data_IF_850450660105
#
_entry.id   IF_850450660105
#
_cell.length_a   1.000
_cell.length_b   1.000
_cell.length_c   1.000
_cell.angle_alpha   90.00
_cell.angle_beta   90.00
_cell.angle_gamma   90.00
#
_symmetry.space_group_name_H-M   'P 1'
#
loop_
_entity.id
_entity.type
_entity.pdbx_description
1 polymer ?
#
# COMPACT_ATOMS: atom_id res chain seq x y z
N UNK A 1 17.40 15.82 13.68
CA UNK A 1 16.68 16.07 15.14
C UNK A 1 16.94 17.58 15.27
N UNK A 2 15.86 18.67 15.85
CA UNK A 2 16.04 19.98 16.66
C UNK A 2 15.67 20.07 17.64
N UNK A 3 16.61 20.67 18.60
CA UNK A 3 15.97 20.90 19.92
C UNK A 3 14.45 21.14 20.09
N UNK A 4 13.51 20.91 21.14
CA UNK A 4 12.75 20.80 21.34
C UNK A 4 11.88 22.77 22.10
N UNK A 5 13.19 22.94 22.16
CA UNK A 5 13.01 24.38 22.93
C UNK A 5 13.40 25.75 21.78
N UNK A 6 14.17 25.29 21.14
CA UNK A 6 14.46 26.65 20.84
C UNK A 6 15.24 26.28 18.91
N UNK A 7 14.45 25.10 18.44
CA UNK A 7 14.55 24.62 17.90
C UNK A 7 16.12 24.47 16.50
N UNK A 8 17.18 24.69 17.50
CA UNK A 8 18.88 24.25 17.16
C UNK A 8 18.73 22.83 16.90
N UNK A 9 19.44 22.69 15.76
CA UNK A 9 20.08 21.20 14.93
C UNK A 9 20.48 20.66 16.27
N UNK A 10 20.38 19.60 16.79
CA UNK A 10 21.18 18.89 17.78
C UNK A 10 22.55 18.29 17.19
N UNK A 11 24.07 18.52 18.60
CA UNK A 11 24.71 18.23 18.22
C UNK A 11 24.86 16.90 18.56
N UNK A 12 26.36 16.09 18.83
CA UNK A 12 26.52 14.59 19.89
C UNK A 12 26.83 14.98 21.45
N UNK A 13 26.89 16.31 22.00
CA UNK A 13 26.90 16.69 23.19
C UNK A 13 25.39 16.38 23.95
N UNK A 14 25.29 16.42 25.14
CA UNK A 14 24.05 15.99 26.09
C UNK A 14 23.32 17.22 26.02
N UNK A 15 23.34 18.26 25.83
CA UNK A 15 22.92 19.84 26.22
C UNK A 15 22.80 20.48 24.66
N UNK A 16 21.80 21.48 24.76
CA UNK A 16 21.57 22.12 22.91
C UNK A 16 22.34 23.32 23.15
N UNK A 17 23.74 23.00 22.37
CA UNK A 17 24.29 24.41 22.14
C UNK A 17 23.77 25.64 21.55
N UNK A 18 22.13 25.67 21.32
CA UNK A 18 21.52 27.01 21.09
C UNK A 18 20.83 27.82 22.46
N UNK A 19 20.41 27.05 23.51
CA UNK A 19 19.69 27.22 24.39
C UNK A 19 20.25 26.38 25.83
N UNK A 20 21.29 25.51 25.80
CA UNK A 20 21.75 25.22 26.92
C UNK A 20 21.00 24.10 27.66
N UNK A 21 19.45 23.76 27.42
CA UNK A 21 18.38 22.98 28.03
C UNK A 21 19.17 21.17 27.76
N UNK A 22 19.38 20.66 28.95
CA UNK A 22 19.59 18.67 28.46
C UNK A 22 18.94 18.44 27.72
N UNK A 23 19.28 17.63 26.75
CA UNK A 23 18.89 16.79 25.81
C UNK A 23 19.01 15.35 25.83
N UNK A 24 19.41 14.61 26.93
CA UNK A 24 20.05 13.46 26.97
C UNK A 24 18.47 12.63 26.84
N UNK A 25 17.15 13.12 27.09
CA UNK A 25 16.43 12.35 27.39
C UNK A 25 15.84 12.24 26.08
N UNK A 26 15.97 13.01 25.30
CA UNK A 26 15.37 13.21 23.94
C UNK A 26 16.66 13.00 22.55
N UNK A 27 17.30 12.29 23.38
CA UNK A 27 18.44 11.33 22.54
C UNK A 27 18.53 10.03 23.11
N UNK A 28 17.88 9.81 24.03
CA UNK A 28 17.33 8.20 24.65
C UNK A 28 16.21 7.60 23.51
N UNK A 29 15.25 8.95 23.56
CA UNK A 29 13.98 8.47 23.27
C UNK A 29 14.33 8.27 21.40
N UNK A 30 14.57 9.53 20.71
CA UNK A 30 15.24 9.33 19.10
C UNK A 30 16.45 7.72 19.21
N UNK A 31 16.83 7.68 19.89
CA UNK A 31 17.76 5.92 19.86
C UNK A 31 16.78 4.87 20.06
N UNK A 32 16.28 4.86 21.02
CA UNK A 32 14.96 3.75 21.60
C UNK A 32 14.33 3.76 20.30
N UNK A 33 13.43 4.90 19.32
CA UNK A 33 12.58 4.41 18.37
C UNK A 33 13.96 4.57 17.29
N UNK A 34 14.98 4.54 16.66
CA UNK A 34 15.80 4.15 15.83
C UNK A 34 16.31 2.57 15.97
N UNK A 35 15.95 2.03 16.96
CA UNK A 35 16.06 0.61 17.60
C UNK A 35 15.03 -0.12 16.93
N UNK A 36 14.04 0.35 17.31
CA UNK A 36 12.67 -0.10 17.07
C UNK A 36 11.99 -0.15 15.70
N UNK A 37 12.90 0.84 14.91
CA UNK A 37 12.83 0.93 13.75
C UNK A 37 13.81 -0.11 12.60
N UNK A 38 14.99 -0.33 13.29
CA UNK A 38 15.61 -1.36 12.84
C UNK A 38 15.25 -2.86 13.05
N UNK A 39 14.95 -2.79 14.27
CA UNK A 39 14.26 -4.01 14.43
C UNK A 39 12.73 -4.72 13.77
N UNK A 40 12.11 -3.71 13.69
CA UNK A 40 10.58 -3.51 12.23
C UNK A 40 11.70 -3.84 11.12
N UNK A 41 12.65 -3.44 10.01
CA UNK A 41 12.98 -3.54 9.30
C UNK A 41 13.58 -4.96 8.86
N UNK A 42 14.21 -5.29 9.88
CA UNK A 42 14.38 -7.24 10.39
C UNK A 42 13.53 -7.81 10.21
N UNK A 43 12.69 -7.62 10.54
CA UNK A 43 11.20 -8.38 10.29
C UNK A 43 10.57 -8.14 9.37
N UNK A 44 10.44 -7.42 8.85
CA UNK A 44 9.94 -7.42 7.29
C UNK A 44 10.80 -7.39 6.20
N UNK A 45 12.13 -7.76 6.48
CA UNK A 45 13.58 -8.71 5.57
C UNK A 45 12.58 -9.94 5.78
N UNK A 46 12.49 -10.72 6.62
CA UNK A 46 11.78 -11.73 7.02
C UNK A 46 10.79 -11.94 6.29
N UNK A 47 9.84 -11.18 6.00
CA UNK A 47 8.35 -11.50 5.85
C UNK A 47 7.63 -12.09 6.86
N UNK A 48 8.13 -11.57 8.40
CA UNK A 48 7.35 -11.16 9.69
C UNK A 48 6.56 -9.66 9.86
N UNK A 49 5.74 -9.50 8.44
CA UNK A 49 4.97 -7.88 8.07
C UNK A 49 4.03 -7.55 9.84
N UNK A 50 3.62 -8.39 10.28
CA UNK A 50 2.57 -8.53 11.74
C UNK A 50 3.70 -7.82 12.78
N UNK A 51 4.76 -8.58 12.74
CA UNK A 51 5.40 -8.55 13.68
C UNK A 51 6.55 -6.90 13.56
N UNK A 52 6.87 -6.83 11.97
CA UNK A 52 7.43 -5.11 11.45
C UNK A 52 6.31 -4.14 12.27
N UNK A 53 4.97 -4.54 11.82
CA UNK A 53 4.10 -3.33 12.03
C UNK A 53 3.91 -3.08 13.57
N UNK A 54 4.00 -4.11 14.30
CA UNK A 54 4.13 -4.02 15.96
C UNK A 54 5.39 -3.11 16.23
N UNK A 55 6.95 -3.16 15.36
CA UNK A 55 8.02 -2.88 16.01
C UNK A 55 7.82 -1.60 15.49
N UNK A 56 7.44 -1.14 14.00
CA UNK A 56 7.44 0.16 13.71
C UNK A 56 6.44 1.36 14.17
N UNK A 57 4.89 1.00 14.70
CA UNK A 57 4.28 1.42 15.61
C UNK A 57 4.57 1.98 17.11
N UNK A 58 5.45 1.14 17.52
CA UNK A 58 6.45 1.52 19.05
C UNK A 58 7.35 2.54 18.69
N UNK A 59 7.88 2.45 17.31
CA UNK A 59 8.91 3.25 17.19
C UNK A 59 8.44 4.61 17.30
N UNK A 60 7.23 4.65 16.79
CA UNK A 60 5.93 6.10 16.22
C UNK A 60 5.66 6.42 17.31
N UNK A 61 5.71 6.05 18.54
CA UNK A 61 5.27 6.19 19.70
C UNK A 61 5.98 6.82 20.62
N UNK A 62 7.39 6.04 20.55
CA UNK A 62 8.42 7.30 20.99
C UNK A 62 9.08 8.69 20.18
N UNK A 63 8.94 8.16 19.10
CA UNK A 63 9.29 9.53 17.76
C UNK A 63 8.60 9.23 16.54
N UNK A 64 6.91 10.33 17.04
CA UNK A 64 6.37 10.35 15.95
C UNK A 64 6.69 11.17 14.78
N UNK A 65 7.75 11.80 14.63
CA UNK A 65 8.78 12.40 13.57
C UNK A 65 9.57 11.64 12.77
N UNK A 66 10.07 10.00 13.19
CA UNK A 66 10.79 9.32 12.44
C UNK A 66 9.96 9.29 10.94
N UNK A 67 10.36 9.54 9.97
CA UNK A 67 10.11 9.58 8.81
C UNK A 67 10.27 8.48 7.98
N UNK A 68 11.23 7.91 8.56
CA UNK A 68 11.85 6.21 8.09
C UNK A 68 10.69 5.06 8.81
N UNK A 69 10.74 5.48 10.01
CA UNK A 69 9.96 4.25 10.22
C UNK A 69 8.26 4.59 9.92
N UNK A 70 8.05 5.93 9.66
CA UNK A 70 6.64 5.61 9.04
C UNK A 70 6.64 5.56 7.49
N UNK A 71 7.27 5.80 7.12
CA UNK A 71 7.73 5.35 5.57
C UNK A 71 7.48 3.80 5.39
N UNK A 72 8.45 3.01 6.20
CA UNK A 72 8.23 1.84 5.81
C UNK A 72 7.14 1.27 6.70
N UNK A 73 7.13 1.94 7.47
CA UNK A 73 5.69 1.09 7.96
C UNK A 73 4.26 1.54 7.03
N UNK A 74 4.59 2.65 6.27
CA UNK A 74 3.38 2.42 5.04
C UNK A 74 3.81 1.37 4.39
N UNK A 75 5.28 0.75 3.81
CA UNK A 75 5.49 0.14 3.04
C UNK A 75 4.60 -1.62 3.47
N UNK A 76 5.18 -1.76 4.95
CA UNK A 76 4.90 -2.78 5.08
C UNK A 76 3.29 -2.97 4.84
N UNK A 77 2.33 -1.89 5.34
CA UNK A 77 0.78 -2.04 5.41
C UNK A 77 0.56 -2.39 3.87
N UNK A 78 1.49 -1.89 2.77
CA UNK A 78 1.50 -1.91 1.12
C UNK A 78 1.19 -3.59 1.14
N UNK A 79 2.70 -4.28 1.45
CA UNK A 79 2.90 -5.79 1.51
C UNK A 79 2.07 -6.49 2.03
N UNK A 80 1.14 -6.26 3.28
CA UNK A 80 0.28 -7.15 3.49
C UNK A 80 -1.44 -6.64 3.31
N UNK A 81 -1.22 -5.92 2.26
CA UNK A 81 -2.43 -5.51 1.21
C UNK A 81 -3.50 -4.69 1.66
N UNK A 82 -2.68 -4.03 3.15
CA UNK A 82 -3.95 -2.97 3.57
C UNK A 82 -2.99 -0.99 2.63
N UNK A 83 -4.03 -1.28 1.77
CA UNK A 83 -3.47 0.13 1.13
C UNK A 83 -3.86 1.46 1.29
N UNK A 84 -5.14 0.90 1.91
CA UNK A 84 -5.22 2.76 3.30
C UNK A 84 -4.30 2.47 3.93
N UNK A 85 -4.28 2.02 5.10
CA UNK A 85 -3.18 2.11 5.91
C UNK A 85 -2.08 2.21 5.50
N UNK A 86 -1.28 2.29 4.30
CA UNK A 86 0.06 2.77 3.63
C UNK A 86 -0.45 3.89 3.00
N UNK A 87 -1.44 4.44 2.64
CA UNK A 87 -1.09 5.79 2.02
C UNK A 87 -1.72 6.74 3.17
N UNK A 88 -2.47 6.53 4.10
CA UNK A 88 -2.41 6.78 5.27
C UNK A 88 -1.31 7.83 6.00
N UNK A 89 -0.01 6.44 6.26
CA UNK A 89 0.96 6.78 6.86
C UNK A 89 1.85 7.44 5.96
N UNK A 90 1.85 7.24 4.42
CA UNK A 90 2.61 7.91 3.53
C UNK A 90 2.24 9.60 4.00
N UNK A 91 0.64 9.88 4.02
CA UNK A 91 0.45 11.19 3.43
C UNK A 91 0.70 11.85 4.71
N UNK A 92 0.80 11.25 5.85
CA UNK A 92 1.37 11.79 7.22
C UNK A 92 2.74 12.25 7.15
N UNK A 93 3.52 11.23 6.64
CA UNK A 93 4.96 11.41 6.58
C UNK A 93 4.92 12.54 5.86
N UNK A 94 4.53 12.79 4.35
CA UNK A 94 4.89 13.89 3.40
C UNK A 94 4.15 15.04 4.68
N UNK A 95 3.43 15.11 5.20
CA UNK A 95 3.08 16.29 6.00
C UNK A 95 3.78 16.76 6.62
N UNK A 96 4.75 15.86 7.49
CA UNK A 96 5.22 16.14 8.76
C UNK A 96 7.09 16.62 8.19
N UNK A 97 7.15 15.87 6.80
CA UNK A 97 8.30 16.17 6.15
C UNK A 97 8.17 16.13 4.82
N UNK A 98 7.74 17.49 4.30
CA UNK A 98 7.50 17.52 2.83
C UNK A 98 9.10 17.11 1.76
N UNK A 99 10.31 17.63 2.55
CA UNK A 99 11.16 17.52 1.49
C UNK A 99 11.87 16.62 1.72
N UNK A 100 12.54 15.73 0.62
CA UNK A 100 13.75 14.72 0.30
C UNK A 100 12.41 13.63 0.98
N UNK A 101 11.24 13.40 0.90
CA UNK A 101 10.80 12.48 1.28
C UNK A 101 10.31 10.97 0.94
N UNK A 102 10.73 9.60 0.46
CA UNK A 102 10.28 8.86 -0.13
C UNK A 102 8.93 8.36 -0.35
N UNK A 103 8.00 9.01 0.63
CA UNK A 103 6.25 8.92 0.72
C UNK A 103 5.89 9.63 -0.42
N UNK A 104 6.23 10.67 -1.00
CA UNK A 104 5.69 11.42 -2.06
C UNK A 104 5.79 10.10 -3.63
N UNK A 105 6.89 9.76 -3.35
CA UNK A 105 7.33 8.67 -4.32
C UNK A 105 6.27 7.30 -4.41
N UNK A 106 5.69 6.74 -3.49
CA UNK A 106 5.04 6.13 -3.41
C UNK A 106 3.51 5.84 -3.19
N UNK A 107 2.96 7.95 -3.11
CA UNK A 107 2.14 8.20 -3.46
C UNK A 107 1.63 8.26 -4.53
N UNK A 108 2.75 9.00 -5.45
CA UNK A 108 2.42 8.61 -7.23
C UNK A 108 2.62 7.59 -7.33
N UNK A 109 3.00 6.90 -7.29
CA UNK A 109 3.25 5.76 -8.18
C UNK A 109 1.90 4.91 -7.74
N UNK A 110 1.12 5.50 -6.97
CA UNK A 110 -0.28 4.85 -6.50
C UNK A 110 -1.05 5.58 -7.33
N UNK A 111 -1.17 7.07 -7.73
CA UNK A 111 -1.80 8.01 -7.81
C UNK A 111 -1.80 7.74 -9.26
N UNK A 112 -0.63 7.70 -9.87
CA UNK A 112 -0.51 7.55 -11.68
C UNK A 112 -0.96 6.92 -12.11
N UNK A 113 -1.73 5.79 -11.66
CA UNK A 113 -2.64 4.69 -11.98
C UNK A 113 -4.04 4.30 -11.68
N UNK A 114 -5.24 5.46 -12.29
CA UNK A 114 -6.18 5.67 -12.15
C UNK A 114 -7.10 4.60 -11.74
N UNK A 115 -6.82 3.43 -12.84
CA UNK A 115 -7.56 2.09 -12.96
C UNK A 115 -7.20 1.05 -11.41
N UNK A 116 -5.60 1.96 -11.05
CA UNK A 116 -5.47 1.24 -9.61
C UNK A 116 -6.07 1.35 -8.21
N UNK A 117 -6.29 2.92 -8.65
CA UNK A 117 -7.23 3.19 -7.49
C UNK A 117 -8.63 2.97 -7.07
N UNK A 118 -9.07 2.92 -8.55
CA UNK A 118 -10.53 2.67 -8.80
C UNK A 118 -10.73 0.74 -8.51
N UNK A 119 -9.68 -0.09 -8.76
CA UNK A 119 -9.71 -1.36 -8.43
C UNK A 119 -9.57 -1.69 -6.56
N UNK A 120 -8.68 -0.56 -5.99
CA UNK A 120 -8.31 -0.37 -4.80
C UNK A 120 -9.60 -0.21 -3.86
N UNK A 121 -9.83 1.27 -4.34
CA UNK A 121 -11.48 1.69 -3.50
C UNK A 121 -12.99 0.22 -4.04
N UNK A 122 -13.09 -0.10 -5.28
CA UNK A 122 -13.62 -1.32 -5.27
C UNK A 122 -13.26 -2.98 -4.31
N UNK A 123 -12.23 -3.11 -4.35
CA UNK A 123 -12.36 -3.70 -3.30
C UNK A 123 -12.27 -3.78 -2.05
N UNK A 124 -12.17 -2.62 -1.75
CA UNK A 124 -12.58 -2.07 -0.27
C UNK A 124 -14.24 -2.25 0.19
N UNK A 125 -14.94 -1.69 -0.79
CA UNK A 125 -15.71 -1.69 -1.08
C UNK A 125 -16.74 -3.12 -0.97
N UNK A 126 -16.02 -4.20 -1.66
CA UNK A 126 -16.75 -5.48 -2.17
C UNK A 126 -16.50 -5.93 -0.12
N UNK A 127 -14.96 -6.18 0.30
CA UNK A 127 -14.66 -6.24 1.43
C UNK A 127 -15.46 -6.13 2.70
N UNK A 128 -15.66 -4.47 2.50
CA UNK A 128 -17.00 -4.24 3.81
C UNK A 128 -17.98 -4.63 3.83
N UNK A 129 -18.66 -5.20 2.31
CA UNK A 129 -19.99 -5.64 2.00
C UNK A 129 -19.49 -7.49 2.50
N UNK A 130 -18.90 -7.80 1.99
CA UNK A 130 -18.63 -9.50 2.67
C UNK A 130 -19.22 -9.29 4.37
N UNK A 131 -18.36 -8.23 4.50
CA UNK A 131 -18.80 -8.31 6.57
C UNK A 131 -19.70 -7.75 6.71
N UNK A 132 -20.52 -7.07 6.40
CA UNK A 132 -22.16 -7.47 6.42
C UNK A 132 -22.56 -8.65 5.95
N UNK A 133 -22.53 -9.19 5.42
CA UNK A 133 -22.92 -10.44 4.54
C UNK A 133 -22.79 -11.27 5.83
N UNK A 134 -21.70 -11.24 6.47
CA UNK A 134 -21.29 -12.31 7.64
C UNK A 134 -21.76 -12.03 8.94
N UNK A 135 -22.18 -10.44 9.07
CA UNK A 135 -22.97 -10.19 10.39
C UNK A 135 -24.94 -10.51 10.08
N UNK A 136 -25.48 -10.43 8.91
CA UNK A 136 -26.29 -11.18 8.19
C UNK A 136 -26.50 -12.70 8.06
N UNK A 137 -25.61 -13.26 8.37
CA UNK A 137 -25.08 -14.84 8.09
C UNK A 137 -25.52 -15.40 6.67
N UNK A 138 -25.62 -14.37 5.77
CA UNK A 138 -25.22 -14.38 4.47
C UNK A 138 -23.91 -15.16 3.87
N UNK A 139 -23.40 -16.06 4.65
CA UNK A 139 -22.04 -16.73 4.46
C UNK A 139 -21.87 -17.35 2.61
N UNK A 140 -22.89 -17.51 1.99
CA UNK A 140 -22.14 -17.69 0.47
C UNK A 140 -21.56 -16.66 -0.26
N UNK A 141 -22.92 -15.54 -0.05
CA UNK A 141 -22.47 -13.79 -0.72
C UNK A 141 -21.39 -13.53 0.20
N UNK A 142 -20.94 -13.37 1.20
CA UNK A 142 -19.73 -13.50 1.64
C UNK A 142 -18.10 -14.13 1.02
N UNK A 143 -18.36 -15.32 0.99
CA UNK A 143 -17.92 -15.85 0.29
C UNK A 143 -17.38 -15.99 -1.15
N UNK A 144 -18.35 -15.30 -2.04
CA UNK A 144 -18.26 -14.75 -3.36
C UNK A 144 -17.68 -13.43 -3.32
N UNK A 145 -18.13 -12.24 -2.81
CA UNK A 145 -17.22 -11.09 -2.39
C UNK A 145 -16.10 -11.09 -2.01
N UNK A 146 -15.60 -12.19 -1.23
CA UNK A 146 -13.88 -12.66 -0.47
C UNK A 146 -13.02 -13.06 -1.71
N UNK A 147 -13.61 -13.91 -2.23
CA UNK A 147 -12.99 -14.27 -3.47
C UNK A 147 -13.12 -13.43 -4.48
N UNK A 148 -13.54 -12.83 -4.78
CA UNK A 148 -13.43 -11.01 -5.76
C UNK A 148 -12.48 -10.20 -5.44
N UNK A 149 -12.60 -9.68 -3.79
CA UNK A 149 -11.46 -9.44 -3.65
C UNK A 149 -9.91 -9.70 -3.25
N UNK A 150 -10.15 -10.99 -3.24
CA UNK A 150 -8.44 -11.68 -3.36
C UNK A 150 -8.88 -12.02 -4.57
N UNK A 151 -8.52 -12.19 -5.80
CA UNK A 151 -8.23 -11.98 -7.25
C UNK A 151 -7.90 -10.54 -7.54
N UNK A 152 -8.94 -9.53 -6.79
CA UNK A 152 -8.30 -7.81 -7.08
C UNK A 152 -6.87 -7.62 -6.19
N UNK A 153 -6.81 -8.35 -4.74
CA UNK A 153 -6.08 -7.55 -3.69
C UNK A 153 -5.72 -8.89 -3.27
N UNK A 154 -4.70 -10.04 -3.88
CA UNK A 154 -3.99 -10.91 -3.32
C UNK A 154 -2.67 -11.20 -2.35
N UNK A 155 -2.88 -9.73 -1.68
CA UNK A 155 -1.91 -9.28 -0.65
C UNK A 155 -2.66 -9.32 0.83
N UNK A 156 -4.80 -9.29 0.59
CA UNK A 156 -5.10 -8.66 1.78
C UNK A 156 -5.26 -9.94 2.66
N UNK A 157 -4.83 -9.79 3.69
CA UNK A 157 -4.30 -11.17 4.97
C UNK A 157 -5.90 -11.10 5.36
N UNK A 158 -6.14 -10.04 5.83
CA UNK A 158 -7.03 -9.94 6.45
C UNK A 158 -8.93 -10.78 5.99
N UNK A 159 -8.73 -10.61 4.29
CA UNK A 159 -9.81 -11.57 3.58
C UNK A 159 -9.08 -13.12 3.36
N UNK A 160 -8.10 -13.34 3.40
CA UNK A 160 -7.92 -15.15 3.86
C UNK A 160 -8.38 -15.42 4.60
N UNK A 161 -7.89 -14.17 6.40
CA UNK A 161 -8.77 -14.95 7.14
C UNK A 161 -9.86 -14.88 7.52
N UNK A 162 -10.88 -13.79 6.71
CA UNK A 162 -12.03 -14.20 7.47
C UNK A 162 -13.03 -15.17 6.29
N UNK A 163 -12.03 -15.10 4.98
CA UNK A 163 -12.54 -16.55 4.21
C UNK A 163 -12.49 -18.09 4.53
N UNK A 164 -11.30 -18.06 5.64
CA UNK A 164 -11.22 -19.20 5.90
C UNK A 164 -11.68 -19.16 6.98
N UNK A 165 -12.31 -18.51 8.11
CA UNK A 165 -12.68 -18.49 9.02
C UNK A 165 -14.23 -19.15 8.84
N UNK A 166 -14.86 -18.66 7.73
CA UNK A 166 -16.24 -18.84 7.00
C UNK A 166 -16.04 -20.60 6.25
N UNK A 167 -14.80 -20.96 5.71
CA UNK A 167 -14.81 -22.53 5.55
C UNK A 167 -14.76 -23.24 6.82
N UNK A 168 -14.04 -22.70 7.63
CA UNK A 168 -14.09 -23.40 8.83
C UNK A 168 -15.16 -23.63 9.35
N UNK A 169 -16.29 -22.28 9.59
CA UNK A 169 -17.59 -22.84 10.02
C UNK A 169 -18.45 -23.64 8.99
N UNK A 170 -18.01 -23.80 7.85
CA UNK A 170 -18.84 -24.68 7.18
C UNK A 170 -18.40 -26.56 7.04
N UNK A 171 -16.90 -26.35 8.15
CA UNK A 171 -16.02 -27.92 8.43
C UNK A 171 -15.30 -28.15 6.60
N UNK A 172 -15.25 -27.13 6.04
CA UNK A 172 -13.90 -26.57 4.98
C UNK A 172 -12.65 -26.86 4.88
N UNK A 173 -12.60 -27.75 5.93
CA UNK A 173 -10.68 -27.52 6.24
C UNK A 173 -10.33 -27.73 5.21
N UNK A 174 -10.15 -28.38 4.08
CA UNK A 174 -9.14 -28.09 3.07
C UNK A 174 -8.86 -27.18 2.51
N UNK A 175 -10.16 -26.04 2.20
CA UNK A 175 -9.88 -25.06 1.28
C UNK A 175 -9.53 -23.71 2.35
N UNK A 176 -9.78 -23.96 3.89
CA UNK A 176 -9.30 -22.95 4.67
C UNK A 176 -7.65 -23.56 4.68
N UNK A 177 -7.25 -24.53 5.15
CA UNK A 177 -5.72 -25.13 4.90
C UNK A 177 -5.15 -23.98 3.81
N UNK A 178 -5.50 -24.54 2.30
CA UNK A 178 -4.84 -23.76 1.40
C UNK A 178 -5.01 -22.27 1.26
N UNK A 179 -5.79 -21.56 1.86
CA UNK A 179 -5.92 -19.89 1.77
C UNK A 179 -5.25 -20.17 3.40
N UNK A 180 -4.56 -20.52 4.23
CA UNK A 180 -4.27 -20.27 5.12
C UNK A 180 -2.94 -19.81 5.12
N UNK A 181 -2.59 -21.26 4.12
CA UNK A 181 -0.87 -21.33 3.59
C UNK A 181 -0.77 -20.17 3.02
N UNK A 182 -1.45 -19.63 2.03
CA UNK A 182 -1.41 -18.37 0.99
C UNK A 182 -0.83 -17.38 2.39
N UNK A 183 -2.02 -16.73 3.29
CA UNK A 183 -1.73 -16.08 3.97
C UNK A 183 0.09 -16.04 4.89
N UNK A 184 -0.22 -17.18 4.79
CA UNK A 184 1.05 -17.56 5.79
C UNK A 184 2.85 -17.29 4.95
N UNK A 185 2.42 -17.49 3.51
CA UNK A 185 3.48 -16.97 2.85
C UNK A 185 3.73 -15.37 2.43
N UNK A 186 2.64 -14.78 3.14
CA UNK A 186 2.81 -13.12 2.57
C UNK A 186 3.02 -12.61 4.13
N UNK A 187 2.41 -13.37 5.12
CA UNK A 187 3.14 -12.98 6.11
C UNK A 187 3.83 -14.38 7.20
N UNK A 188 4.82 -14.22 7.23
CA UNK A 188 5.17 -15.27 7.88
C UNK A 188 5.17 -16.19 9.66
N UNK A 189 4.99 -14.78 10.25
CA UNK A 189 5.09 -14.98 11.70
C UNK A 189 3.40 -14.73 12.35
N UNK A 190 2.17 -14.48 11.07
CA UNK A 190 1.37 -13.91 11.71
C UNK A 190 0.38 -14.80 12.84
N UNK A 191 -0.01 -14.56 13.86
CA UNK A 191 -0.33 -15.16 15.17
C UNK A 191 -1.49 -15.85 14.60
N UNK A 192 -2.83 -15.34 14.23
CA UNK A 192 -3.53 -15.70 13.94
C UNK A 192 -3.62 -16.37 12.43
N UNK A 193 -2.73 -16.13 11.78
CA UNK A 193 -3.08 -17.36 10.56
C UNK A 193 -2.24 -19.07 10.76
N UNK A 194 -1.50 -18.55 12.25
CA UNK A 194 -0.96 -20.01 12.72
C UNK A 194 -2.10 -20.63 13.96
N UNK A 195 -2.52 -19.73 14.41
CA UNK A 195 -3.92 -20.43 15.42
C UNK A 195 -5.05 -21.09 14.54
N UNK A 196 -5.31 -20.18 13.15
CA UNK A 196 -6.31 -21.23 12.71
C UNK A 196 -5.58 -22.17 11.79
N UNK A 197 -4.21 -22.17 11.56
CA UNK A 197 -3.56 -23.43 10.82
C UNK A 197 -4.06 -24.61 12.22
N UNK A 198 -3.44 -24.15 13.24
CA UNK A 198 -3.34 -25.25 14.30
C UNK A 198 -5.23 -25.63 14.73
N UNK A 199 -6.07 -25.21 14.82
CA UNK A 199 -7.44 -25.43 14.81
C UNK A 199 -7.79 -26.61 13.76
N UNK A 200 -7.29 -26.03 12.40
CA UNK A 200 -7.60 -27.04 10.88
C UNK A 200 -6.59 -28.23 11.11
N UNK A 201 -5.49 -28.62 11.58
CA UNK A 201 -4.96 -29.47 12.23
C UNK A 201 -5.17 -30.32 13.72
N UNK A 202 -6.03 -29.41 13.84
CA UNK A 202 -6.43 -30.47 15.15
C UNK A 202 -8.23 -31.08 14.65
N UNK A 203 -8.57 -30.47 13.64
CA UNK A 203 -9.39 -30.81 13.66
C UNK A 203 -9.60 -32.13 12.44
N UNK A 204 -8.89 -32.12 11.21
CA UNK A 204 -8.22 -32.85 10.14
C UNK A 204 -7.33 -34.20 10.90
N UNK A 205 -6.35 -33.61 11.85
CA UNK A 205 -5.70 -34.52 12.22
C UNK A 205 -3.77 -34.39 11.41
N UNK A 206 -3.87 -33.63 10.62
CA UNK A 206 -3.08 -33.70 9.13
C UNK A 206 -2.30 -32.29 9.51
N UNK A 207 -0.79 -32.54 9.54
CA UNK A 207 0.31 -31.16 10.45
C UNK A 207 0.20 -30.74 8.74
N UNK A 208 0.44 -29.58 9.06
CA UNK A 208 0.40 -28.22 7.82
C UNK A 208 1.65 -27.84 8.32
N UNK A 209 2.79 -28.44 6.97
CA UNK A 209 3.91 -27.76 6.45
C UNK A 209 3.71 -26.81 5.73
N UNK A 210 4.51 -25.87 6.86
CA UNK A 210 5.00 -23.98 5.91
C UNK A 210 5.93 -24.18 5.16
N UNK A 211 6.42 -25.42 5.17
CA UNK A 211 7.67 -25.23 3.82
C UNK A 211 7.57 -25.41 2.65
N UNK A 212 7.95 -24.27 2.36
CA UNK A 212 8.53 -24.03 0.68
C UNK A 212 9.29 -25.80 0.42
N UNK A 213 8.02 -26.73 -0.47
CA UNK A 213 8.76 -27.30 -1.14
C UNK A 213 9.86 -26.91 -1.59
N UNK A 214 10.98 -26.38 -1.38
CA UNK A 214 12.19 -26.45 -2.43
C UNK A 214 12.08 -27.54 -3.29
N UNK A 215 11.09 -27.26 -4.28
CA UNK A 215 11.20 -28.00 -5.49
C UNK A 215 12.24 -28.92 -5.62
N UNK A 216 12.68 -30.18 -5.22
CA UNK A 216 13.97 -31.03 -5.35
C UNK A 216 14.27 -30.73 -6.40
N UNK A 217 15.31 -29.61 -7.02
CA UNK A 217 16.12 -29.88 -7.73
C UNK A 217 16.62 -30.85 -7.70
N UNK A 218 16.60 -32.18 -8.73
CA UNK A 218 16.93 -33.22 -8.84
C UNK A 218 18.30 -32.92 -8.58
N UNK A 219 18.56 -33.83 -7.68
CA UNK A 219 20.00 -34.03 -7.28
C UNK A 219 20.93 -33.30 -8.40
N UNK A 220 21.86 -32.39 -8.17
CA UNK A 220 22.74 -32.04 -9.12
C UNK A 220 23.51 -32.63 -9.87
N UNK A 221 23.04 -33.30 -11.30
CA UNK A 221 23.87 -34.01 -11.89
C UNK A 221 25.15 -33.16 -11.58
N UNK A 222 26.38 -33.76 -11.17
CA UNK A 222 27.52 -33.09 -10.91
C UNK A 222 28.37 -33.80 -12.51
N UNK A 223 28.47 -32.75 -13.33
CA UNK A 223 28.66 -32.72 -14.84
C UNK A 223 30.17 -32.62 -14.33
N UNK A 224 31.34 -33.57 -14.46
CA UNK A 224 32.47 -33.53 -13.97
C UNK A 224 32.91 -33.12 -15.52
N UNK A 225 33.52 -31.89 -15.78
CA UNK A 225 33.92 -30.59 -16.32
C UNK A 225 35.40 -31.45 -17.68
N UNK A 226 35.69 -32.40 -16.34
CA UNK A 226 37.06 -33.13 -17.02
C UNK A 226 37.03 -33.95 -17.72
N UNK A 227 35.63 -34.92 -17.23
CA UNK A 227 35.94 -36.62 -18.00
C UNK A 227 34.15 -36.38 -18.71
N UNK A 228 33.69 -35.06 -18.54
CA UNK A 228 32.47 -34.99 -19.38
C UNK A 228 31.61 -36.72 -19.03
N UNK A 229 31.67 -37.22 -18.04
CA UNK A 229 30.70 -38.45 -17.50
C UNK A 229 29.56 -37.90 -16.56
N UNK A 230 28.49 -38.34 -16.69
CA UNK A 230 27.26 -38.02 -15.83
C UNK A 230 27.24 -38.81 -15.08
N UNK A 231 27.63 -38.85 -13.82
CA UNK A 231 26.78 -39.69 -12.77
C UNK A 231 25.88 -39.30 -11.83
N UNK A 232 24.91 -40.37 -11.45
CA UNK A 232 23.87 -40.12 -11.20
C UNK A 232 23.56 -41.41 -10.03
N UNK A 233 22.93 -40.87 -8.60
CA UNK A 233 22.87 -42.06 -7.38
C UNK A 233 21.50 -42.11 -7.70
N UNK A 234 21.25 -43.31 -7.65
CA UNK A 234 19.85 -44.30 -7.90
C UNK A 234 19.82 -45.53 -6.60
N UNK A 235 19.62 -44.56 -5.53
CA UNK A 235 19.57 -45.43 -4.13
C UNK A 235 20.91 -45.95 -3.59
N UNK A 236 21.41 -46.36 -3.50
CA UNK A 236 23.04 -47.23 -3.24
C UNK A 236 23.95 -46.97 -3.81
N UNK A 237 23.29 -47.25 -5.32
CA UNK A 237 24.28 -47.61 -6.47
C UNK A 237 24.56 -46.08 -7.78
N UNK A 238 25.76 -45.86 -8.00
CA UNK A 238 26.22 -44.68 -8.25
C UNK A 238 25.99 -45.35 -9.87
N UNK A 239 25.73 -44.87 -10.86
CA UNK A 239 25.61 -44.88 -12.11
C UNK A 239 26.41 -44.16 -12.99
N UNK A 240 27.43 -44.64 -13.47
CA UNK A 240 27.90 -43.79 -14.61
C UNK A 240 27.99 -43.94 -16.06
N UNK A 241 27.22 -42.86 -16.73
CA UNK A 241 27.03 -42.92 -18.17
C UNK A 241 28.63 -42.65 -18.92
N UNK A 242 28.86 -43.20 -20.28
CA UNK A 242 29.79 -41.74 -20.37
C UNK A 242 28.85 -41.81 -21.71
N UNK A 243 29.39 -40.28 -22.17
CA UNK A 243 28.94 -39.07 -22.80
C UNK A 243 28.81 -39.60 -24.21
N UNK A 244 27.40 -39.98 -24.52
CA UNK A 244 27.43 -40.06 -26.16
C UNK A 244 27.55 -38.91 -26.60
N UNK A 245 28.58 -38.86 -28.05
CA UNK A 245 28.96 -37.51 -28.63
C UNK A 245 27.31 -37.30 -29.18
N UNK A 246 26.27 -36.23 -28.70
CA UNK A 246 25.10 -35.62 -29.69
C UNK A 246 25.81 -34.49 -30.93
N UNK A 247 25.58 -34.85 -31.84
CA UNK A 247 25.77 -33.93 -32.93
C UNK A 247 25.11 -32.59 -32.65
N UNK A 248 26.25 -31.46 -32.41
CA UNK A 248 25.66 -30.17 -31.82
C UNK A 248 24.49 -28.96 -33.03
N UNK A 249 24.36 -30.11 -34.26
CA UNK A 249 23.52 -29.47 -34.93
C UNK A 249 22.23 -28.56 -34.97
N UNK A 250 21.55 -29.74 -33.78
CA UNK A 250 20.13 -28.76 -33.56
C UNK A 250 20.48 -27.93 -32.75
N UNK A 251 21.28 -27.79 -31.50
CA UNK A 251 21.56 -27.30 -30.71
C UNK A 251 21.38 -25.67 -31.43
N UNK A 252 22.39 -25.37 -32.13
CA UNK A 252 22.62 -23.96 -32.98
C UNK A 252 21.84 -23.91 -33.79
N UNK A 253 20.99 -24.41 -34.80
CA UNK A 253 19.49 -24.52 -35.15
C UNK A 253 18.55 -23.59 -34.23
N UNK A 254 18.24 -24.08 -33.28
CA UNK A 254 17.76 -23.08 -32.27
C UNK A 254 18.02 -21.77 -31.86
N UNK A 255 19.38 -22.14 -31.57
CA UNK A 255 20.25 -21.06 -31.14
C UNK A 255 20.21 -19.90 -32.30
N UNK A 256 20.54 -19.91 -33.45
CA UNK A 256 19.97 -19.45 -34.47
C UNK A 256 18.34 -18.79 -34.92
N UNK A 257 17.55 -19.61 -34.41
CA UNK A 257 15.99 -19.31 -34.60
C UNK A 257 16.22 -18.52 -33.69
N UNK A 258 16.38 -18.74 -32.20
CA UNK A 258 16.03 -17.85 -31.41
C UNK A 258 16.77 -16.59 -31.70
N UNK A 259 17.98 -16.40 -31.66
CA UNK A 259 18.59 -15.34 -32.16
C UNK A 259 17.82 -14.46 -33.15
N UNK A 260 17.39 -14.72 -34.16
CA UNK A 260 16.46 -14.11 -35.15
C UNK A 260 15.20 -13.35 -34.61
N UNK A 261 14.97 -14.04 -33.93
CA UNK A 261 13.37 -13.95 -33.61
C UNK A 261 13.80 -12.48 -32.06
N UNK A 262 14.62 -12.71 -31.50
CA UNK A 262 15.11 -11.53 -30.60
C UNK A 262 15.47 -10.44 -31.46
N UNK A 263 15.75 -10.41 -32.34
CA UNK A 263 16.29 -9.25 -33.32
C UNK A 263 15.20 -8.15 -33.77
N UNK A 264 14.26 -9.89 -34.64
CA UNK A 264 12.96 -9.51 -35.28
C UNK A 264 12.28 -8.47 -34.35
N UNK A 265 12.01 -9.05 -32.75
CA UNK A 265 11.23 -8.60 -31.76
C UNK A 265 12.04 -6.74 -31.47
N UNK A 266 13.46 -7.11 -31.56
CA UNK A 266 14.18 -5.84 -31.05
C UNK A 266 13.64 -4.73 -32.12
N UNK A 267 13.50 -5.05 -33.58
CA UNK A 267 13.25 -4.15 -34.56
C UNK A 267 12.18 -3.34 -34.34
N UNK A 268 11.06 -4.81 -34.52
CA UNK A 268 9.53 -4.13 -34.07
C UNK A 268 9.51 -3.15 -32.79
N UNK A 269 10.35 -3.44 -31.95
CA UNK A 269 10.30 -2.54 -30.48
C UNK A 269 11.02 -1.38 -30.59
N UNK A 270 11.70 -1.31 -31.23
CA UNK A 270 12.85 0.20 -31.74
C UNK A 270 11.62 1.39 -32.91
N UNK A 271 11.11 0.64 -34.00
CA UNK A 271 10.72 1.01 -34.90
C UNK A 271 8.77 1.23 -34.93
N UNK A 272 8.46 0.37 -34.37
CA UNK A 272 6.81 0.01 -33.91
C UNK A 272 6.45 0.87 -32.67
N UNK A 273 7.15 0.64 -31.87
CA UNK A 273 6.91 0.98 -30.04
C UNK A 273 6.81 2.62 -30.03
N UNK A 274 8.30 3.51 -30.10
CA UNK A 274 8.24 4.82 -30.48
C UNK A 274 7.03 5.14 -31.17
N UNK A 275 6.68 5.03 -31.99
CA UNK A 275 5.61 5.70 -33.04
C UNK A 275 4.08 5.93 -32.52
N UNK A 276 3.81 4.30 -31.89
CA UNK A 276 2.17 3.83 -31.27
C UNK A 276 2.26 4.86 -30.02
N UNK A 277 3.45 5.06 -29.19
CA UNK A 277 3.69 5.89 -27.99
C UNK A 277 3.34 7.39 -27.82
N UNK A 278 4.27 8.11 -29.15
CA UNK A 278 3.75 9.27 -29.41
C UNK A 278 2.89 9.37 -29.79
N UNK A 279 1.84 8.80 -30.41
CA UNK A 279 0.22 9.23 -30.88
C UNK A 279 -0.64 9.17 -29.72
N UNK A 280 -0.10 8.40 -28.88
CA UNK A 280 -1.10 8.40 -27.25
C UNK A 280 -0.46 9.16 -26.61
N UNK A 281 0.45 9.61 -26.88
CA UNK A 281 1.29 10.61 -25.86
C UNK A 281 0.23 12.07 -26.27
N UNK A 282 0.35 12.22 -27.80
CA UNK A 282 -0.29 13.56 -27.80
C UNK A 282 -2.28 13.81 -28.00
N UNK A 283 -2.52 11.75 -27.84
CA UNK A 283 -4.13 11.87 -27.45
C UNK A 283 -4.26 12.19 -26.02
N UNK A 284 -3.23 11.97 -25.47
CA UNK A 284 -3.19 11.89 -23.80
C UNK A 284 -3.38 13.64 -23.48
N UNK A 285 -1.90 14.22 -24.13
CA UNK A 285 -2.12 15.33 -23.28
C UNK A 285 -3.58 16.47 -24.84
N UNK A 286 -3.77 15.80 -25.22
CA UNK A 286 -5.34 16.61 -26.17
C UNK A 286 -6.31 16.73 -24.95
N UNK A 287 -6.51 15.25 -24.86
CA UNK A 287 -7.66 15.39 -23.54
C UNK A 287 -6.69 15.91 -22.32
N UNK A 288 -6.23 15.98 -21.75
CA UNK A 288 -5.31 17.09 -20.24
C UNK A 288 -5.30 17.86 -20.85
N UNK A 289 -5.23 18.73 -22.09
CA UNK A 289 -5.31 20.16 -21.94
C UNK A 289 -6.87 20.57 -22.39
N UNK A 290 -7.42 19.95 -22.90
CA UNK A 290 -9.22 20.18 -23.16
C UNK A 290 -9.79 19.96 -21.63
N UNK A 291 -9.63 19.08 -20.98
CA UNK A 291 -9.93 18.77 -19.74
C UNK A 291 -9.34 20.16 -18.65
N UNK A 292 -8.67 20.56 -18.78
CA UNK A 292 -7.88 21.86 -18.17
C UNK A 292 -8.69 23.26 -18.77
N UNK A 293 -8.68 23.17 -19.55
CA UNK A 293 -9.61 24.41 -20.52
C UNK A 293 -11.45 24.24 -19.73
N UNK A 294 -11.98 22.87 -19.80
CA UNK A 294 -13.05 22.95 -18.72
C UNK A 294 -12.85 23.25 -17.45
N UNK A 295 -12.02 22.95 -16.93
CA UNK A 295 -11.74 23.33 -15.22
C UNK A 295 -11.16 24.73 -15.22
N UNK A 296 -10.96 25.37 -16.01
CA UNK A 296 -10.63 26.83 -16.16
C UNK A 296 -11.66 27.53 -15.81
N UNK A 297 -12.47 26.99 -17.36
CA UNK A 297 -14.05 27.81 -17.21
C UNK A 297 -14.90 27.37 -15.87
N UNK A 298 -14.74 26.34 -15.62
CA UNK A 298 -15.52 25.78 -14.39
C UNK A 298 -15.02 26.84 -13.44
N UNK A 299 -13.79 27.12 -13.34
CA UNK A 299 -13.46 27.63 -11.93
C UNK A 299 -13.91 29.33 -12.03
N UNK A 300 -13.89 29.75 -13.61
CA UNK A 300 -14.01 31.15 -13.83
C UNK A 300 -15.65 31.25 -13.58
N UNK A 301 -16.39 30.69 -13.49
CA UNK A 301 -17.82 30.24 -13.47
C UNK A 301 -18.07 30.13 -11.80
N UNK A 302 -17.98 29.71 -11.44
CA UNK A 302 -17.61 29.61 -9.59
C UNK A 302 -17.56 31.08 -8.85
N UNK A 303 -15.89 31.45 -9.79
CA UNK A 303 -15.95 32.64 -9.27
C UNK A 303 -17.02 34.13 -9.59
N UNK A 304 -17.35 34.11 -10.45
CA UNK A 304 -18.36 35.30 -11.12
C UNK A 304 -19.91 34.58 -9.93
N UNK A 305 -20.37 33.31 -9.63
CA UNK A 305 -21.07 33.30 -9.02
C UNK A 305 -20.84 33.79 -7.54
N UNK A 306 -19.98 33.49 -6.75
CA UNK A 306 -19.24 33.89 -5.57
C UNK A 306 -18.90 35.58 -5.57
N UNK A 307 -19.03 36.56 -6.73
CA UNK A 307 -18.81 37.92 -6.40
C UNK A 307 -20.81 37.86 -6.65
N UNK A 308 -21.44 37.35 -7.32
CA UNK A 308 -22.99 37.71 -7.33
C UNK A 308 -23.53 37.06 -6.10
N UNK A 309 -23.20 36.45 -5.14
CA UNK A 309 -23.12 36.06 -3.54
C UNK A 309 -22.59 37.22 -3.18
N UNK A 310 -21.63 37.71 -2.97
CA UNK A 310 -21.20 38.73 -1.92
C UNK A 310 -22.01 40.08 -2.81
N UNK A 311 -22.32 40.11 -3.89
CA UNK A 311 -23.00 41.47 -3.97
C UNK A 311 -24.88 41.54 -3.79
N UNK A 312 -25.44 40.20 -3.64
CA UNK A 312 -26.29 39.65 -2.81
C UNK A 312 -26.56 39.57 -1.29
N UNK A 313 -25.53 39.49 -0.52
CA UNK A 313 -25.24 39.12 0.75
C UNK A 313 -25.06 41.21 1.24
N UNK A 314 -23.94 41.82 0.28
CA UNK A 314 -23.64 43.62 1.03
C UNK A 314 -25.41 44.10 0.29
N UNK A 315 -26.21 43.63 -0.68
CA UNK A 315 -27.74 44.36 -0.64
C UNK A 315 -28.77 43.63 0.57
N UNK A 316 -28.58 42.23 1.04
CA UNK A 316 -29.16 42.00 2.57
C UNK A 316 -28.52 43.21 3.79
N UNK A 317 -27.32 43.21 3.60
CA UNK A 317 -26.69 43.57 4.97
C UNK A 317 -27.48 45.19 4.87
N UNK A 318 -27.54 45.61 3.80
CA UNK A 318 -27.79 47.01 3.49
C UNK A 318 -29.62 47.42 4.09
N UNK A 319 -30.55 46.10 3.51
CA UNK A 319 -31.66 46.06 3.96
C UNK A 319 -32.16 46.13 5.09
N UNK A 320 -31.33 45.14 5.91
CA UNK A 320 -31.02 44.86 7.52
C UNK A 320 -31.09 46.19 8.02
N UNK A 321 -29.76 47.07 7.37
CA UNK A 321 -29.44 48.46 8.74
C UNK A 321 -30.34 49.39 8.51
N UNK A 322 -31.48 48.91 7.02
CA UNK A 322 -32.37 49.91 6.82
C UNK A 322 -33.54 49.78 7.73
N UNK A 323 -33.72 48.64 8.24
CA UNK A 323 -34.69 47.94 8.72
C UNK A 323 -34.19 48.74 10.12
N UNK A 324 -33.23 48.39 10.54
CA UNK A 324 -32.82 48.27 12.13
C UNK A 324 -33.06 50.02 12.18
N UNK A 325 -32.52 51.27 11.35
CA UNK A 325 -33.26 52.47 11.29
C UNK A 325 -34.28 52.44 11.67
N UNK A 326 -35.45 51.77 10.59
CA UNK A 326 -36.96 52.20 10.56
C UNK A 326 -37.46 51.79 12.14
N UNK A 327 -36.64 50.81 12.67
CA UNK A 327 -37.36 49.90 13.95
C UNK A 327 -37.63 51.09 14.85
N UNK A 328 -35.61 51.66 15.03
CA UNK A 328 -35.57 53.04 15.81
C UNK A 328 -36.17 53.90 16.11
N UNK A 329 -36.41 54.37 14.67
CA UNK A 329 -37.56 55.62 14.37
C UNK A 329 -39.04 55.33 14.74
N UNK A 330 -39.54 54.07 14.71
CA UNK A 330 -40.73 53.69 14.84
C UNK A 330 -40.63 53.64 16.59
N UNK A 331 -39.98 52.82 17.40
CA UNK A 331 -39.57 53.19 18.76
C UNK A 331 -39.48 54.50 19.42
N UNK A 332 -38.80 55.51 18.80
CA UNK A 332 -39.30 56.72 18.77
C UNK A 332 -40.68 57.52 18.61
N UNK A 333 -41.16 56.94 18.16
CA UNK A 333 -42.45 57.56 17.72
C UNK A 333 -43.05 56.89 18.61
N UNK A 334 -43.32 55.57 18.99
CA UNK A 334 -44.10 55.04 19.94
C UNK A 334 -43.59 56.11 21.61
N UNK A 335 -42.33 55.85 21.51
CA UNK A 335 -42.20 56.76 23.31
C UNK A 335 -42.66 58.54 23.19
N UNK A 336 -42.58 58.60 22.00
CA UNK A 336 -43.20 60.54 21.65
C UNK A 336 -44.83 59.98 22.05
N UNK A 337 -45.60 59.14 21.86
CA UNK A 337 -47.06 59.02 22.03
C UNK A 337 -47.04 59.18 23.51
N UNK A 338 -46.56 57.62 24.11
CA UNK A 338 -46.09 57.47 24.70
C UNK A 338 -46.68 58.62 26.24
N UNK A 339 -45.62 59.81 25.65
CA UNK A 339 -45.57 61.25 26.90
C UNK A 339 -46.39 62.01 26.01
N UNK A 340 -47.29 62.22 25.41
CA UNK A 340 -48.18 62.88 24.90
C UNK A 340 -49.80 61.84 25.34
N UNK A 341 -50.11 61.01 26.36
CA UNK A 341 -50.92 60.63 26.79
C UNK A 341 -50.80 60.88 28.53
#
# INVERSE_FOLDING_TARGET
MNCIYCGTPLSDIDYCTGCGADITILKRVARISNLLYNEGLDKARVRDLSGAIKSLKRSLEFNKENKDARNLLGLVYFESGEVVSALTEWVISKNMNPDDNLAEYYIDKLQSNKNKLDTINQTIRKYNQALVYCREDHDDMAMIQLKKVLSQNPKLIKAYHLLALLYLKHQDYEKARKLLKKAAFIDTNNTTTLRYLQEVELATGISTSLDVKRKKKYAKEKVDRLSGTVTYMNGNEMIIQPTTFRDSSAVATFINIFLGIVLGAAVVWFLVVPSTRQSIYEKANAQVTDANSQMAAQVSRVQGLQEEIDGYQSKVDAANKAKEEADKKADSYDEILQVAK
#
